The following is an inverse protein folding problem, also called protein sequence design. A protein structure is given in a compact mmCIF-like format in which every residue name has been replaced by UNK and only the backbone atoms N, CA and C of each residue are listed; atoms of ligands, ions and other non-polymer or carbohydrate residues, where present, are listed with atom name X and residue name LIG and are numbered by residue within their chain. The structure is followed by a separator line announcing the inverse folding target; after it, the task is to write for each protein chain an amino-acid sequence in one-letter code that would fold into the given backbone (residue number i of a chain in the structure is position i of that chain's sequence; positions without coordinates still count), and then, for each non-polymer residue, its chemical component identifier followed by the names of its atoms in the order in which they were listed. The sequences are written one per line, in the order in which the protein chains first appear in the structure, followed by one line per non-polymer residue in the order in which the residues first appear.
data_IF_025895122197
#
_entry.id   IF_025895122197
#
_cell.length_a   1.000
_cell.length_b   1.000
_cell.length_c   1.000
_cell.angle_alpha   90.00
_cell.angle_beta   90.00
_cell.angle_gamma   90.00
#
_symmetry.space_group_name_H-M   'P 1'
#
loop_
_entity.id
_entity.type
_entity.pdbx_description
1 polymer ?
#
# COMPACT_ATOMS: atom_id res chain seq x y z
N UNK A 1 -15.50 17.64 -5.30
CA UNK A 1 -15.42 16.50 -5.02
C UNK A 1 -13.80 16.57 -4.38
N UNK A 2 -13.74 16.62 -2.88
CA UNK A 2 -12.21 16.34 -2.41
C UNK A 2 -11.73 14.76 -2.28
N UNK A 3 -10.68 14.45 -3.25
CA UNK A 3 -9.99 13.72 -3.17
C UNK A 3 -9.13 13.58 -2.12
N UNK A 4 -9.96 13.08 -0.86
CA UNK A 4 -8.30 12.66 0.12
C UNK A 4 -7.54 11.38 -0.12
N UNK A 5 -6.53 11.96 0.05
CA UNK A 5 -5.18 10.77 -0.08
C UNK A 5 -5.35 9.51 1.11
N UNK A 6 -5.09 8.44 0.51
CA UNK A 6 -4.96 7.08 1.65
C UNK A 6 -3.62 6.31 0.65
N UNK A 7 -3.26 5.80 2.26
CA UNK A 7 -1.97 4.95 1.72
C UNK A 7 -2.80 3.66 1.41
N UNK A 8 -2.40 2.89 0.72
CA UNK A 8 -3.02 1.06 0.13
C UNK A 8 -1.66 0.32 0.32
N UNK A 9 -1.91 -0.44 1.79
CA UNK A 9 -1.23 -1.97 1.48
C UNK A 9 -1.38 -2.77 0.10
N UNK A 10 -0.30 -2.69 -0.71
CA UNK A 10 0.10 -4.04 -1.70
C UNK A 10 0.79 -5.22 -1.00
N UNK A 11 -0.16 -5.84 -1.09
CA UNK A 11 0.60 -7.49 -0.58
C UNK A 11 1.16 -8.00 -2.15
N UNK A 12 2.15 -7.87 -2.44
CA UNK A 12 2.86 -8.56 -3.21
C UNK A 12 3.34 -9.86 -3.40
N UNK A 13 2.79 -10.68 -4.23
CA UNK A 13 3.29 -12.46 -4.02
C UNK A 13 4.67 -12.79 -3.78
N UNK A 14 5.67 -11.87 -4.61
CA UNK A 14 6.86 -12.36 -4.32
C UNK A 14 7.83 -11.17 -3.62
N UNK A 15 7.32 -10.24 -2.84
CA UNK A 15 8.18 -9.25 -2.60
C UNK A 15 7.68 -8.17 -1.44
N UNK A 16 6.63 -8.93 -0.78
CA UNK A 16 6.09 -8.95 0.28
C UNK A 16 4.84 -7.39 0.34
N UNK A 17 4.92 -7.03 1.44
CA UNK A 17 3.86 -5.82 1.71
C UNK A 17 4.85 -4.40 1.01
N UNK A 18 3.76 -3.97 0.30
CA UNK A 18 4.30 -2.18 -0.14
C UNK A 18 3.51 -1.10 0.01
N UNK A 19 4.00 -0.22 0.56
CA UNK A 19 2.47 1.22 0.65
C UNK A 19 2.50 2.09 -0.47
N UNK A 20 1.50 2.79 -1.03
CA UNK A 20 1.12 3.47 -2.27
C UNK A 20 0.64 4.79 -1.37
N UNK A 21 0.68 5.67 -1.51
CA UNK A 21 0.03 6.63 -1.53
C UNK A 21 -0.82 7.19 -2.57
N UNK A 22 -2.18 7.34 -2.59
CA UNK A 22 -2.77 7.74 -4.10
C UNK A 22 -4.30 7.94 -3.09
N UNK A 23 -4.79 8.64 -4.05
CA UNK A 23 -6.43 9.54 -3.84
C UNK A 23 -7.08 7.86 -4.40
N UNK A 24 -6.89 6.90 -5.29
CA UNK A 24 -8.10 6.01 -5.54
C UNK A 24 -6.68 4.69 -6.42
N UNK A 25 -7.18 3.40 -6.71
CA UNK A 25 -6.46 2.37 -7.15
C UNK A 25 -7.83 2.00 -8.18
N UNK A 26 -7.12 1.23 -9.17
CA UNK A 26 -8.24 0.39 -10.07
C UNK A 26 -7.91 -1.29 -10.64
N UNK A 27 -8.21 -1.89 -10.29
CA UNK A 27 -8.02 -3.14 -10.59
C UNK A 27 -8.97 -3.89 -11.63
N UNK A 28 -7.57 -4.11 -12.93
CA UNK A 28 -8.19 -4.72 -14.09
C UNK A 28 -7.05 -5.59 -14.34
N UNK A 29 -6.66 -6.01 -15.69
CA UNK A 29 -5.27 -6.55 -16.11
C UNK A 29 -3.56 -5.92 -15.11
N UNK A 30 -3.91 -4.97 -14.92
CA UNK A 30 -2.44 -3.87 -14.37
C UNK A 30 -3.49 -3.51 -12.94
N UNK A 31 -2.86 -3.26 -11.66
CA UNK A 31 -3.70 -2.80 -10.48
C UNK A 31 -2.85 -1.74 -10.57
N UNK A 32 -3.59 -0.34 -10.76
CA UNK A 32 -2.98 1.06 -10.91
C UNK A 32 -3.30 1.97 -9.84
N UNK A 33 -2.80 2.76 -9.57
CA UNK A 33 -2.97 4.04 -8.37
C UNK A 33 -2.88 4.88 -8.93
N UNK A 34 -3.69 6.12 -8.11
CA UNK A 34 -3.55 7.48 -8.83
C UNK A 34 -3.77 8.41 -7.97
N UNK A 35 -3.11 9.77 -7.85
CA UNK A 35 -3.16 10.80 -7.36
C UNK A 35 -3.44 11.59 -8.03
N UNK A 36 -4.73 12.13 -7.98
CA UNK A 36 -5.67 12.59 -8.76
C UNK A 36 -6.54 11.70 -10.16
N UNK A 37 -5.69 12.38 -11.36
CA UNK A 37 -5.50 12.20 -12.49
C UNK A 37 -4.55 11.71 -13.01
N UNK A 38 -3.62 11.32 -12.14
CA UNK A 38 -1.94 10.92 -13.13
C UNK A 38 -1.56 9.43 -12.26
N UNK A 39 -1.00 8.52 -13.06
CA UNK A 39 -0.85 7.28 -12.07
C UNK A 39 0.71 7.30 -12.03
N UNK A 40 0.12 6.94 -10.75
CA UNK A 40 2.01 7.17 -9.87
C UNK A 40 2.38 5.81 -9.71
N UNK A 41 1.71 4.49 -9.52
CA UNK A 41 2.05 2.67 -9.41
C UNK A 41 1.34 2.36 -10.50
N UNK A 42 1.71 1.03 -10.97
CA UNK A 42 1.19 0.16 -11.73
C UNK A 42 1.99 -0.90 -11.05
N UNK A 43 1.24 -2.22 -10.70
CA UNK A 43 1.53 -3.86 -10.46
C UNK A 43 0.75 -4.55 -11.36
N UNK A 44 1.38 -5.46 -11.93
CA UNK A 44 0.29 -6.69 -12.57
C UNK A 44 -0.21 -7.55 -11.96
N UNK A 45 -1.48 -7.59 -12.48
CA UNK A 45 -2.38 -8.10 -11.22
C UNK A 45 -2.06 -9.85 -10.76
N UNK A 46 -1.68 -10.28 -11.77
CA UNK A 46 -0.52 -11.57 -10.73
C UNK A 46 0.16 -11.56 -10.04
N UNK A 47 1.09 -10.43 -9.98
CA UNK A 47 1.75 -10.47 -9.01
C UNK A 47 1.00 -9.61 -7.32
N UNK A 48 -0.07 -8.85 -7.79
CA UNK A 48 -0.85 -8.38 -6.44
C UNK A 48 -1.47 -9.64 -5.45
N UNK A 49 -1.16 -10.02 -4.55
CA UNK A 49 -2.20 -10.91 -3.74
C UNK A 49 -3.39 -10.22 -2.99
N UNK A 50 -2.90 -8.96 -2.80
CA UNK A 50 -4.08 -8.44 -1.93
C UNK A 50 -3.57 -6.86 -1.77
N UNK A 51 -4.88 -5.88 -1.83
CA UNK A 51 -4.69 -4.47 -1.55
C UNK A 51 -5.60 -4.45 -0.32
N UNK A 52 -5.33 -3.70 0.44
CA UNK A 52 -5.39 -3.10 1.57
C UNK A 52 -5.70 -1.24 1.73
N UNK A 53 -6.56 -1.00 1.72
CA UNK A 53 -6.36 0.39 2.49
C UNK A 53 -5.80 0.63 3.85
N UNK A 54 -4.81 1.31 4.37
CA UNK A 54 -4.14 1.71 5.67
C UNK A 54 -4.12 3.13 6.18
N UNK A 55 -4.42 3.27 7.41
CA UNK A 55 -4.43 4.55 7.97
C UNK A 55 -2.94 4.72 8.29
N UNK A 56 -2.10 3.78 8.73
CA UNK A 56 -0.52 3.31 9.19
C UNK A 56 0.28 3.93 7.86
N UNK A 57 1.33 5.06 8.89
CA UNK A 57 2.21 5.45 8.02
C UNK A 57 2.84 4.75 7.31
N UNK A 58 3.37 4.97 5.77
CA UNK A 58 3.91 4.18 5.13
C UNK A 58 5.59 3.53 6.14
N UNK A 59 5.11 2.22 6.75
CA UNK A 59 6.54 1.91 7.32
C UNK A 59 7.65 1.43 6.68
N UNK A 60 8.39 2.46 6.58
CA UNK A 60 9.81 2.49 6.84
C UNK A 60 10.28 1.60 7.80
N UNK A 61 11.26 0.19 7.06
CA UNK A 61 11.17 -0.45 8.43
C UNK A 61 11.90 0.11 9.92
N UNK A 62 11.73 -0.19 10.75
CA UNK A 62 12.14 0.04 12.17
C UNK A 62 11.57 -1.08 12.99
N UNK A 63 12.67 -2.42 13.07
CA UNK A 63 12.61 -3.25 14.22
C UNK A 63 12.81 -2.71 15.30
N UNK A 64 11.60 -2.09 16.04
CA UNK A 64 11.59 -2.48 17.50
C UNK A 64 10.61 -3.39 18.15
N UNK A 65 11.10 -4.32 17.89
CA UNK A 65 10.71 -5.33 19.17
C UNK A 65 11.73 -5.17 19.91
N UNK A 66 11.02 -4.27 20.83
CA UNK A 66 12.25 -4.02 22.10
C UNK A 66 10.86 -4.59 23.02
N UNK A 67 11.20 -5.82 23.79
CA UNK A 67 10.78 -6.56 24.95
C UNK A 67 10.78 -5.41 26.26
N UNK A 68 9.39 -5.22 26.53
CA UNK A 68 9.34 -5.17 28.27
C UNK A 68 8.80 -6.02 28.70
N UNK A 69 9.39 -7.39 29.34
CA UNK A 69 9.08 -8.59 30.33
C UNK A 69 8.74 -7.60 31.91
N UNK A 70 7.79 -7.85 32.45
CA UNK A 70 8.22 -7.96 34.27
C UNK A 70 7.96 -6.80 34.53
N UNK A 71 6.86 -6.77 35.36
CA UNK A 71 6.60 -7.02 37.33
C UNK A 71 5.22 -7.13 37.35
#
# INVERSE_FOLDING_TARGET
MIWTMKVYRVLLCSMGATHVEATRFERDTIVRFFRGDVVIAEYPASLVKEVAETDLPPSGGWLVASASSDD
#
